data_IF_872948208419
#
_entry.id   IF_872948208419
#
_cell.length_a   1.000
_cell.length_b   1.000
_cell.length_c   1.000
_cell.angle_alpha   90.00
_cell.angle_beta   90.00
_cell.angle_gamma   90.00
#
_symmetry.space_group_name_H-M   'P 1'
#
loop_
_entity.id
_entity.type
_entity.pdbx_description
1 polymer ?
#
# COMPACT_ATOMS: atom_id res chain seq x y z
N UNK A 1 -58.63 34.51 -19.50
CA UNK A 1 -59.11 33.08 -19.06
C UNK A 1 -57.52 32.80 -19.68
N UNK A 2 -56.63 33.62 -19.79
CA UNK A 2 -55.80 32.83 -20.93
C UNK A 2 -53.86 32.49 -20.03
N UNK A 3 -54.51 33.52 -18.92
CA UNK A 3 -53.22 33.68 -17.71
C UNK A 3 -52.90 32.37 -17.41
N UNK A 4 -53.36 31.22 -17.34
CA UNK A 4 -53.02 29.87 -16.14
C UNK A 4 -52.72 28.95 -17.05
N UNK A 5 -52.84 29.18 -18.98
CA UNK A 5 -52.21 28.25 -19.40
C UNK A 5 -51.13 27.98 -19.84
N UNK A 6 -50.08 29.67 -19.49
CA UNK A 6 -48.90 29.71 -20.14
C UNK A 6 -47.73 29.20 -18.61
N UNK A 7 -48.56 29.02 -17.35
CA UNK A 7 -47.29 28.88 -16.35
C UNK A 7 -47.35 27.24 -16.34
N UNK A 8 -48.35 26.47 -16.87
CA UNK A 8 -48.50 24.97 -16.55
C UNK A 8 -47.49 24.86 -17.87
N UNK A 9 -47.22 25.32 -18.95
CA UNK A 9 -45.98 24.85 -19.93
C UNK A 9 -45.03 25.64 -19.35
N UNK A 10 -45.07 26.37 -18.57
CA UNK A 10 -43.69 26.98 -18.17
C UNK A 10 -43.01 26.41 -16.90
N UNK A 11 -43.98 25.68 -16.58
CA UNK A 11 -43.32 24.98 -15.17
C UNK A 11 -42.95 23.54 -15.38
N UNK A 12 -43.63 22.50 -16.61
CA UNK A 12 -43.04 21.90 -17.02
C UNK A 12 -41.70 21.43 -17.91
N UNK A 13 -41.46 23.26 -19.12
CA UNK A 13 -40.32 23.30 -19.27
C UNK A 13 -39.17 23.39 -18.00
N UNK A 14 -39.66 23.77 -17.11
CA UNK A 14 -38.43 24.29 -16.10
C UNK A 14 -37.94 22.75 -15.37
N UNK A 15 -39.09 21.98 -15.17
CA UNK A 15 -39.07 21.11 -14.77
C UNK A 15 -37.98 19.60 -15.70
N UNK A 16 -38.42 19.88 -16.66
CA UNK A 16 -37.77 19.23 -17.94
C UNK A 16 -36.41 19.16 -17.66
N UNK A 17 -35.83 20.99 -17.98
CA UNK A 17 -34.46 21.23 -17.79
C UNK A 17 -34.09 21.00 -16.40
N UNK A 18 -34.43 20.96 -15.31
CA UNK A 18 -33.95 20.85 -14.00
C UNK A 18 -33.61 19.33 -13.68
N UNK A 19 -34.71 17.98 -14.85
CA UNK A 19 -34.61 16.85 -14.74
C UNK A 19 -33.42 16.76 -15.54
N UNK A 20 -33.09 17.35 -17.10
CA UNK A 20 -32.01 17.22 -17.67
C UNK A 20 -30.40 17.70 -17.00
N UNK A 21 -30.90 18.43 -16.76
CA UNK A 21 -29.88 19.20 -15.70
C UNK A 21 -29.03 17.99 -14.88
N UNK A 22 -30.02 17.31 -13.96
CA UNK A 22 -29.58 16.11 -12.89
C UNK A 22 -29.07 15.02 -13.59
N UNK A 23 -29.57 14.72 -14.79
CA UNK A 23 -29.40 13.40 -15.87
C UNK A 23 -28.11 13.79 -15.88
N UNK A 24 -27.38 15.42 -16.98
CA UNK A 24 -26.31 14.88 -17.07
C UNK A 24 -25.32 15.59 -15.67
N UNK A 25 -25.54 15.56 -15.10
CA UNK A 25 -24.63 15.56 -13.80
C UNK A 25 -24.27 14.34 -12.87
N UNK A 26 -24.74 13.25 -13.63
CA UNK A 26 -24.78 11.80 -12.94
C UNK A 26 -23.35 11.62 -14.01
N UNK A 27 -21.88 12.21 -13.72
CA UNK A 27 -20.53 11.92 -13.98
C UNK A 27 -20.13 11.14 -13.16
N UNK A 28 -19.91 9.61 -13.14
CA UNK A 28 -19.90 8.78 -12.72
C UNK A 28 -18.08 8.89 -12.80
N UNK A 29 -17.57 8.77 -11.22
CA UNK A 29 -16.56 8.59 -11.15
C UNK A 29 -16.06 7.16 -11.05
N UNK A 30 -15.67 7.07 -11.83
CA UNK A 30 -15.01 5.92 -12.49
C UNK A 30 -14.39 5.40 -13.89
N UNK A 31 -14.39 6.43 -14.58
CA UNK A 31 -13.66 6.35 -16.09
C UNK A 31 -11.86 6.63 -15.62
N UNK A 32 -11.09 6.38 -15.58
CA UNK A 32 -9.85 5.69 -14.95
C UNK A 32 -9.89 4.76 -13.66
N UNK A 33 -10.42 3.42 -14.68
CA UNK A 33 -10.29 2.10 -13.88
C UNK A 33 -8.53 1.88 -14.44
N UNK A 34 -8.24 2.75 -13.50
CA UNK A 34 -6.25 2.11 -13.49
C UNK A 34 -6.44 0.77 -13.02
N UNK A 35 -5.65 0.06 -14.02
CA UNK A 35 -5.86 -1.39 -14.32
C UNK A 35 -5.05 -1.84 -12.67
N UNK A 36 -5.90 -2.17 -12.27
CA UNK A 36 -5.84 -2.88 -10.74
C UNK A 36 -5.05 -4.02 -10.73
N UNK A 37 -3.32 -4.16 -10.24
CA UNK A 37 -2.53 -4.87 -10.26
C UNK A 37 -2.78 -5.51 -8.88
N UNK A 38 -3.33 -6.64 -9.29
CA UNK A 38 -3.58 -7.35 -8.12
C UNK A 38 -2.84 -8.44 -8.47
N UNK A 39 -2.14 -8.76 -7.29
CA UNK A 39 -0.62 -9.38 -6.91
C UNK A 39 1.13 -9.34 -7.47
N UNK A 40 0.09 -8.15 -7.68
CA UNK A 40 2.18 -7.73 -8.50
C UNK A 40 2.97 -8.28 -9.30
N UNK A 41 3.99 -8.44 -9.30
CA UNK A 41 4.91 -9.12 -10.02
C UNK A 41 6.26 -9.33 -9.47
N UNK A 42 7.13 -10.23 -9.54
CA UNK A 42 8.48 -10.72 -8.85
C UNK A 42 9.56 -9.41 -9.55
N UNK A 43 9.99 -8.79 -8.48
CA UNK A 43 11.07 -7.71 -8.13
C UNK A 43 12.23 -8.40 -9.09
N UNK A 44 13.09 -7.32 -10.27
CA UNK A 44 13.82 -8.16 -10.61
C UNK A 44 15.57 -7.90 -9.29
N UNK A 45 16.16 -8.86 -9.50
CA UNK A 45 17.21 -9.23 -8.44
C UNK A 45 17.92 -7.44 -8.35
N UNK A 46 17.83 -7.09 -7.03
CA UNK A 46 18.93 -5.87 -6.67
C UNK A 46 17.93 -4.65 -6.82
N UNK A 47 16.29 -4.65 -7.57
CA UNK A 47 15.73 -3.57 -7.89
C UNK A 47 15.11 -2.68 -6.57
N UNK A 48 15.56 -3.47 -5.57
CA UNK A 48 15.32 -3.06 -3.87
C UNK A 48 16.60 -3.10 -3.18
N UNK A 49 17.92 -2.07 -3.28
CA UNK A 49 18.52 -2.55 -2.28
C UNK A 49 18.58 -1.97 -1.16
N UNK A 50 17.47 -1.41 -0.47
CA UNK A 50 16.92 -0.86 0.80
C UNK A 50 16.63 -1.44 1.50
N UNK A 51 15.79 -3.31 0.60
CA UNK A 51 14.98 -4.08 1.45
C UNK A 51 15.82 -4.80 2.63
N UNK A 52 15.50 -5.07 3.84
CA UNK A 52 15.99 -5.72 4.84
C UNK A 52 15.30 -6.93 5.08
N UNK A 53 15.41 -8.17 5.32
CA UNK A 53 14.93 -9.19 5.85
C UNK A 53 15.29 -9.27 7.54
N UNK A 54 14.28 -8.93 8.59
CA UNK A 54 14.52 -9.10 9.74
C UNK A 54 14.32 -10.66 10.32
N UNK A 55 14.72 -11.23 10.53
CA UNK A 55 14.46 -12.33 11.48
C UNK A 55 14.42 -12.40 12.90
N UNK A 56 13.29 -12.89 13.26
CA UNK A 56 13.01 -12.18 14.95
C UNK A 56 13.43 -13.96 15.70
N UNK A 57 14.18 -13.71 16.65
CA UNK A 57 13.97 -15.18 17.42
C UNK A 57 14.66 -16.52 16.49
N UNK A 58 14.46 -17.47 17.52
CA UNK A 58 14.64 -18.63 16.67
C UNK A 58 14.03 -19.68 16.11
N UNK A 59 12.80 -19.06 16.06
CA UNK A 59 11.48 -19.41 14.63
C UNK A 59 12.14 -18.68 13.44
N UNK A 60 12.27 -19.51 12.50
CA UNK A 60 12.36 -19.07 10.91
C UNK A 60 10.95 -18.29 10.77
N UNK A 61 9.94 -18.98 11.06
CA UNK A 61 8.81 -18.24 10.83
C UNK A 61 8.06 -17.11 10.98
N UNK A 62 8.87 -16.20 12.20
CA UNK A 62 8.61 -14.27 11.99
C UNK A 62 9.45 -14.01 11.34
N UNK A 63 8.99 -13.45 10.47
CA UNK A 63 10.17 -12.60 9.49
C UNK A 63 9.26 -10.79 9.39
N UNK A 64 10.17 -10.16 9.35
CA UNK A 64 9.60 -8.42 8.84
C UNK A 64 10.23 -8.53 8.57
N UNK A 65 9.95 -7.08 7.47
CA UNK A 65 10.97 -5.92 6.52
C UNK A 65 11.16 -5.00 7.66
N UNK A 66 12.26 -4.36 6.59
CA UNK A 66 12.86 -2.85 7.36
C UNK A 66 13.39 -2.39 5.97
N UNK A 67 13.87 -1.13 6.23
CA UNK A 67 14.53 -0.15 5.24
C UNK A 67 15.75 0.24 5.66
N UNK A 68 17.35 0.45 5.37
CA UNK A 68 17.86 0.99 5.02
C UNK A 68 18.05 2.33 5.35
N UNK A 69 18.48 2.95 6.20
CA UNK A 69 17.76 4.98 6.15
C UNK A 69 19.21 5.47 6.23
N UNK A 70 20.65 4.31 7.03
CA UNK A 70 21.82 5.32 6.61
C UNK A 70 22.74 3.43 6.76
N UNK A 71 23.81 3.75 6.68
CA UNK A 71 24.96 3.10 6.40
C UNK A 71 24.44 2.35 8.28
N UNK A 72 24.51 2.87 9.28
CA UNK A 72 24.23 1.74 10.49
C UNK A 72 22.97 1.88 10.98
N UNK A 73 21.80 2.40 10.44
CA UNK A 73 20.33 2.35 10.88
C UNK A 73 19.30 1.74 9.37
N UNK A 74 18.58 1.12 10.19
CA UNK A 74 17.28 0.37 9.64
C UNK A 74 15.97 0.41 10.42
N UNK A 75 15.25 1.39 9.59
CA UNK A 75 13.94 1.66 10.00
C UNK A 75 12.72 0.49 9.60
N UNK A 76 12.06 -0.36 10.52
CA UNK A 76 10.86 -1.09 11.03
C UNK A 76 10.13 -0.55 11.66
N UNK A 77 8.57 -1.98 11.64
CA UNK A 77 7.48 -1.42 12.47
C UNK A 77 7.65 -1.43 13.98
N UNK A 78 7.03 -1.06 14.59
CA UNK A 78 7.15 -1.38 16.01
C UNK A 78 6.73 -2.19 16.38
N UNK A 79 5.72 -2.74 16.13
CA UNK A 79 5.10 -3.99 16.26
C UNK A 79 6.53 -5.29 15.90
N UNK A 80 7.40 -5.45 14.68
CA UNK A 80 8.15 -6.39 14.68
C UNK A 80 9.01 -6.44 16.32
N UNK A 81 9.51 -5.31 16.74
CA UNK A 81 10.46 -5.28 17.66
C UNK A 81 9.89 -5.19 19.14
N UNK A 82 8.93 -4.56 19.07
CA UNK A 82 8.13 -4.62 20.47
C UNK A 82 6.45 -5.61 20.30
N UNK A 83 6.88 -6.71 21.02
CA UNK A 83 6.19 -7.80 21.11
C UNK A 83 5.54 -7.76 22.42
N UNK A 84 4.64 -7.90 22.74
CA UNK A 84 3.62 -8.43 24.19
C UNK A 84 4.60 -9.66 24.94
N UNK A 85 5.71 -10.32 24.41
CA UNK A 85 5.93 -11.04 24.62
C UNK A 85 7.73 -10.59 25.57
N UNK A 86 7.79 -9.67 25.04
CA UNK A 86 9.21 -9.19 25.67
C UNK A 86 10.65 -9.22 25.68
N UNK A 87 10.49 -9.30 24.08
CA UNK A 87 11.87 -9.95 23.33
C UNK A 87 12.83 -9.23 23.63
N UNK A 88 14.12 -9.43 23.90
CA UNK A 88 15.62 -9.43 23.29
C UNK A 88 15.66 -8.30 21.94
N UNK A 89 15.91 -7.18 21.80
CA UNK A 89 16.20 -6.88 20.71
C UNK A 89 17.48 -7.68 20.00
N UNK A 90 18.70 -7.78 21.06
CA UNK A 90 19.82 -8.23 20.80
C UNK A 90 19.42 -10.06 19.92
N UNK A 91 17.99 -10.79 20.16
CA UNK A 91 17.92 -11.72 19.35
C UNK A 91 17.35 -11.65 17.53
N UNK A 92 17.68 -10.28 17.51
CA UNK A 92 16.96 -10.53 15.92
C UNK A 92 18.03 -10.08 15.02
N UNK A 93 17.78 -10.91 13.62
CA UNK A 93 19.61 -10.87 12.52
C UNK A 93 18.40 -9.74 11.77
N UNK A 94 19.52 -9.11 11.11
CA UNK A 94 19.26 -8.49 9.80
C UNK A 94 19.85 -9.32 8.38
N UNK A 95 19.13 -9.36 7.21
CA UNK A 95 19.40 -9.97 6.18
C UNK A 95 19.44 -8.70 5.21
N UNK A 96 20.88 -8.49 4.14
CA UNK A 96 20.78 -7.63 3.03
C UNK A 96 21.48 -8.06 2.27
N UNK A 97 20.26 -7.82 1.14
CA UNK A 97 20.62 -8.15 -0.32
C UNK A 97 19.83 -9.46 -0.54
N UNK A 98 18.86 -10.18 0.49
CA UNK A 98 18.39 -11.18 0.22
C UNK A 98 16.99 -11.13 -1.15
N UNK A 99 17.03 -11.75 -1.76
CA UNK A 99 16.21 -12.08 -2.57
C UNK A 99 15.04 -12.96 -3.05
N UNK A 100 15.60 -13.93 -3.00
CA UNK A 100 15.02 -15.34 -2.79
C UNK A 100 15.55 -16.65 -1.32
N UNK A 101 13.97 -16.33 -0.12
CA UNK A 101 13.60 -16.75 0.95
C UNK A 101 14.30 -18.00 0.68
N UNK A 102 14.12 -19.22 -0.33
CA UNK A 102 14.15 -20.59 -0.39
C UNK A 102 15.77 -20.72 -0.88
N UNK A 103 16.70 -19.89 -0.84
CA UNK A 103 17.77 -20.33 -1.38
C UNK A 103 18.85 -19.43 -1.27
N UNK A 104 19.92 -19.78 -0.58
CA UNK A 104 21.07 -18.74 -0.35
C UNK A 104 21.83 -18.60 -1.84
N UNK A 105 21.65 -17.14 -2.32
CA UNK A 105 22.36 -16.80 -3.52
C UNK A 105 23.39 -16.47 -3.50
N UNK A 106 24.24 -16.34 -2.03
CA UNK A 106 25.69 -15.74 -1.70
C UNK A 106 25.72 -14.10 -1.94
N UNK A 107 24.85 -13.22 -1.82
CA UNK A 107 24.61 -11.92 -2.13
C UNK A 107 24.23 -11.35 -0.89
N UNK A 108 23.50 -12.51 0.33
CA UNK A 108 23.25 -12.18 1.16
C UNK A 108 24.22 -11.88 2.55
N UNK A 109 24.08 -10.87 3.05
CA UNK A 109 24.95 -10.20 3.97
C UNK A 109 24.02 -10.19 5.58
N UNK A 110 24.54 -11.27 6.54
CA UNK A 110 23.82 -10.85 7.84
C UNK A 110 24.79 -10.31 8.78
N UNK A 111 24.05 -9.13 9.65
CA UNK A 111 24.49 -8.47 10.40
C UNK A 111 23.48 -8.81 11.57
N UNK A 112 24.55 -8.32 12.84
CA UNK A 112 23.41 -8.41 14.06
C UNK A 112 23.00 -7.15 14.44
N UNK A 113 21.90 -7.29 15.68
CA UNK A 113 21.89 -5.14 16.10
C UNK A 113 23.13 -4.98 17.04
N UNK A 114 23.63 -3.87 17.01
CA UNK A 114 24.44 -3.62 17.66
C UNK A 114 24.14 -3.10 19.05
N UNK A 115 24.71 -3.36 19.98
CA UNK A 115 24.12 -2.27 22.20
C UNK A 115 24.61 -0.90 21.26
#
# INVERSE_FOLDING_TARGET
MFLQQTIAMKLSLKFVFFIIVIVANKVSCSLIREKRLSHGKDAEKNAWPSQVLILTGDEYYRTCGGSIISESWVLTAAHCVRTNEGRDPMTYKLVFGEYNRQKEDGTEVRRNIAK
#
